data_IF_750893609304
#
_entry.id   IF_750893609304
#
_cell.length_a   1.000
_cell.length_b   1.000
_cell.length_c   1.000
_cell.angle_alpha   90.00
_cell.angle_beta   90.00
_cell.angle_gamma   90.00
#
_symmetry.space_group_name_H-M   'P 1'
#
loop_
_entity.id
_entity.type
_entity.pdbx_description
1 polymer ?
#
# COMPACT_ATOMS: atom_id res chain seq x y z
N UNK A 1 -9.97 4.49 -10.23
CA UNK A 1 -11.06 5.27 -10.00
C UNK A 1 -12.61 5.43 -9.70
N UNK A 2 -13.22 3.99 -10.69
CA UNK A 2 -13.68 3.56 -10.56
C UNK A 2 -14.05 2.57 -9.39
N UNK A 3 -13.38 1.97 -8.37
CA UNK A 3 -13.54 1.35 -7.36
C UNK A 3 -13.91 2.47 -6.21
N UNK A 4 -13.60 3.42 -5.97
CA UNK A 4 -13.79 4.25 -4.66
C UNK A 4 -15.41 4.48 -5.11
N UNK A 5 -16.07 5.03 -6.38
CA UNK A 5 -17.04 5.34 -6.53
C UNK A 5 -18.29 3.72 -6.26
N UNK A 6 -17.79 2.83 -6.80
CA UNK A 6 -18.15 1.51 -6.38
C UNK A 6 -18.57 1.12 -4.75
N UNK A 7 -17.24 1.32 -4.24
CA UNK A 7 -16.80 1.35 -3.10
C UNK A 7 -18.50 2.23 -1.82
N UNK A 8 -18.89 3.27 -2.46
CA UNK A 8 -19.15 4.65 -1.65
C UNK A 8 -21.04 4.09 -2.21
N UNK A 9 -21.17 3.44 -3.16
CA UNK A 9 -22.34 3.09 -3.43
C UNK A 9 -23.02 1.84 -2.78
N UNK A 10 -21.72 0.59 -3.01
CA UNK A 10 -21.83 -0.11 -1.50
C UNK A 10 -22.82 0.73 -0.16
N UNK A 11 -21.46 1.04 0.05
CA UNK A 11 -21.69 1.86 1.84
C UNK A 11 -23.15 2.62 1.54
N UNK A 12 -23.52 3.20 1.01
CA UNK A 12 -24.80 3.82 0.76
C UNK A 12 -26.00 3.03 0.70
N UNK A 13 -25.96 1.77 0.44
CA UNK A 13 -27.01 0.72 -0.01
C UNK A 13 -27.33 1.02 -1.61
N UNK A 14 -27.36 1.36 -2.34
CA UNK A 14 -27.63 1.71 -3.29
C UNK A 14 -27.33 0.40 -4.36
N UNK A 15 -26.17 -0.42 -4.45
CA UNK A 15 -25.79 -1.84 -4.49
C UNK A 15 -25.47 -2.67 -3.44
N UNK A 16 -25.71 -3.94 -3.85
CA UNK A 16 -25.04 -5.18 -3.04
C UNK A 16 -23.40 -5.34 -3.27
N UNK A 17 -22.62 -5.48 -2.67
CA UNK A 17 -21.62 -5.93 -2.40
C UNK A 17 -21.53 -6.98 -3.88
N UNK A 18 -22.15 -8.57 -3.36
CA UNK A 18 -22.16 -9.23 -4.61
C UNK A 18 -21.98 -8.98 -5.87
N UNK A 19 -23.31 -7.98 -5.99
CA UNK A 19 -23.60 -8.10 -7.44
C UNK A 19 -22.79 -6.75 -8.10
N UNK A 20 -22.00 -6.02 -7.78
CA UNK A 20 -21.11 -4.91 -8.43
C UNK A 20 -20.48 -5.96 -9.47
N UNK A 21 -20.50 -5.50 -10.80
CA UNK A 21 -19.76 -6.14 -11.98
C UNK A 21 -18.68 -5.53 -11.71
N UNK A 22 -17.33 -6.46 -12.13
CA UNK A 22 -16.15 -5.83 -12.16
C UNK A 22 -14.81 -6.86 -12.37
N UNK A 23 -13.94 -6.94 -12.80
CA UNK A 23 -13.10 -7.68 -12.96
C UNK A 23 -12.53 -8.49 -11.36
N UNK A 24 -11.92 -9.71 -11.75
CA UNK A 24 -11.56 -9.99 -10.41
C UNK A 24 -10.61 -9.12 -9.23
N UNK A 25 -10.03 -8.60 -9.61
CA UNK A 25 -9.23 -8.00 -8.61
C UNK A 25 -9.48 -6.73 -8.22
N UNK A 26 -10.60 -5.93 -9.09
CA UNK A 26 -11.81 -4.63 -8.42
C UNK A 26 -12.69 -5.20 -7.16
N UNK A 27 -13.26 -6.72 -7.61
CA UNK A 27 -14.18 -7.10 -6.67
C UNK A 27 -13.38 -7.35 -5.43
N UNK A 28 -12.13 -8.10 -5.41
CA UNK A 28 -11.31 -8.00 -4.67
C UNK A 28 -10.68 -6.90 -3.70
N UNK A 29 -10.68 -5.67 -4.60
CA UNK A 29 -10.19 -4.23 -3.98
C UNK A 29 -11.57 -4.09 -3.20
N UNK A 30 -12.84 -3.97 -3.31
CA UNK A 30 -13.89 -3.63 -2.75
C UNK A 30 -14.41 -4.64 -1.73
N UNK A 31 -13.98 -5.72 -1.99
CA UNK A 31 -14.64 -6.67 -0.90
C UNK A 31 -13.79 -6.33 0.20
N UNK A 32 -12.30 -6.11 0.00
CA UNK A 32 -10.94 -6.21 0.84
C UNK A 32 -11.62 -4.58 2.23
N UNK A 33 -11.79 -3.31 0.95
CA UNK A 33 -11.87 -2.11 1.12
C UNK A 33 -13.61 -2.23 2.15
N UNK A 34 -14.21 -3.31 2.14
CA UNK A 34 -15.63 -3.28 2.66
C UNK A 34 -15.87 -4.00 4.00
N UNK A 35 -14.81 -5.23 4.06
CA UNK A 35 -14.63 -6.55 4.84
C UNK A 35 -15.73 -7.19 4.44
N UNK A 36 -15.98 -7.49 3.13
CA UNK A 36 -17.30 -8.12 2.62
C UNK A 36 -16.87 -9.04 1.24
N UNK A 37 -15.34 -9.65 1.71
CA UNK A 37 -14.87 -10.60 0.42
C UNK A 37 -15.74 -11.70 0.16
N UNK A 38 -16.26 -12.81 1.45
CA UNK A 38 -17.17 -13.22 1.02
C UNK A 38 -18.01 -13.30 -0.07
N UNK A 39 -18.57 -11.88 0.18
CA UNK A 39 -19.73 -11.57 -0.97
C UNK A 39 -19.57 -11.51 -2.76
N UNK A 40 -18.16 -10.38 -2.69
CA UNK A 40 -17.75 -10.03 -3.96
C UNK A 40 -16.70 -10.94 -4.60
N UNK A 41 -16.20 -12.13 -3.89
CA UNK A 41 -15.48 -13.23 -4.16
C UNK A 41 -15.01 -14.40 -3.52
N UNK A 42 -16.02 -14.94 -3.18
CA UNK A 42 -16.24 -16.05 -2.69
C UNK A 42 -14.97 -17.71 -2.79
N UNK A 43 -14.58 -16.91 -3.94
CA UNK A 43 -13.28 -17.96 -3.84
C UNK A 43 -11.99 -17.63 -2.92
N UNK A 44 -12.09 -16.45 -2.37
CA UNK A 44 -11.08 -15.95 -1.64
C UNK A 44 -11.33 -15.96 -0.01
N UNK A 45 -12.78 -16.21 0.01
CA UNK A 45 -14.02 -15.55 1.61
C UNK A 45 -12.61 -16.07 2.62
N UNK A 46 -12.37 -17.17 2.40
CA UNK A 46 -10.97 -17.45 3.70
C UNK A 46 -9.64 -17.28 3.33
N UNK A 47 -9.20 -16.63 2.37
CA UNK A 47 -7.82 -16.25 1.76
C UNK A 47 -7.41 -14.82 1.27
N UNK A 48 -8.34 -14.06 2.16
CA UNK A 48 -7.78 -12.59 2.32
C UNK A 48 -6.10 -12.07 2.40
N UNK A 49 -5.31 -13.39 2.72
CA UNK A 49 -3.93 -12.70 2.50
C UNK A 49 -3.95 -12.81 0.91
N UNK A 50 -3.93 -13.96 0.20
CA UNK A 50 -3.85 -14.47 -1.18
C UNK A 50 -4.80 -13.16 -1.73
N UNK A 51 -6.00 -12.94 -1.69
CA UNK A 51 -6.82 -11.59 -2.84
C UNK A 51 -5.72 -10.18 -2.09
N UNK A 52 -5.34 -10.26 -1.26
CA UNK A 52 -4.74 -8.89 -0.80
C UNK A 52 -3.19 -8.63 -2.11
N UNK A 53 -2.41 -9.84 -1.79
CA UNK A 53 -1.67 -10.11 -2.91
C UNK A 53 -1.37 -10.31 -4.28
N UNK A 54 -2.78 -10.03 -4.72
CA UNK A 54 -3.22 -10.22 -5.59
C UNK A 54 -3.15 -8.63 -6.27
N UNK A 55 -3.48 -7.91 -5.30
CA UNK A 55 -3.86 -6.43 -5.70
C UNK A 55 -2.70 -5.25 -6.04
N UNK A 56 -2.59 -4.63 -6.80
CA UNK A 56 -1.24 -3.86 -7.42
C UNK A 56 -1.43 -2.47 -6.39
N UNK A 57 -0.40 -1.56 -6.28
CA UNK A 57 0.28 -0.69 -5.16
C UNK A 57 -1.28 0.03 -5.22
N UNK A 58 -1.77 0.56 -6.43
CA UNK A 58 -3.01 1.53 -6.26
C UNK A 58 -4.48 1.09 -5.93
N UNK A 59 -4.93 -0.52 -6.00
CA UNK A 59 -5.55 -1.19 -5.46
C UNK A 59 -5.11 -1.06 -4.35
N UNK A 60 -4.30 -1.65 -3.32
CA UNK A 60 -3.90 -1.60 -2.15
C UNK A 60 -4.13 -0.16 -1.58
N UNK A 61 -4.00 1.05 -1.93
CA UNK A 61 -4.08 1.94 -1.75
C UNK A 61 -5.26 2.49 -1.10
N UNK A 62 -6.23 1.82 -2.39
CA UNK A 62 -7.59 1.78 -1.99
C UNK A 62 -8.72 1.30 -1.19
N UNK A 63 -7.87 -0.01 -0.47
CA UNK A 63 -8.21 -0.69 0.46
C UNK A 63 -7.68 -0.08 1.99
N UNK A 64 -6.64 0.59 1.64
CA UNK A 64 -6.20 1.42 2.80
C UNK A 64 -6.77 2.65 3.42
N UNK A 65 -7.71 3.06 2.23
CA UNK A 65 -8.38 4.54 2.67
C UNK A 65 -9.58 4.20 3.60
N UNK A 66 -10.06 3.15 2.50
CA UNK A 66 -11.36 2.74 3.09
C UNK A 66 -11.53 1.83 4.36
N UNK A 67 -10.48 0.85 4.90
CA UNK A 67 -10.14 0.25 5.86
C UNK A 67 -8.85 -0.13 6.29
N UNK A 68 -9.15 0.58 7.37
CA UNK A 68 -7.78 0.77 8.48
C UNK A 68 -7.24 -0.01 8.67
N UNK A 69 -7.69 -1.64 8.77
CA UNK A 69 -6.93 -2.66 9.56
C UNK A 69 -5.89 -3.03 8.25
N UNK A 70 -6.02 -2.51 6.87
CA UNK A 70 -4.52 -2.67 5.59
C UNK A 70 -3.96 -1.58 6.09
N UNK A 71 -3.77 -0.69 7.14
CA UNK A 71 -2.79 -0.13 7.64
C UNK A 71 -1.57 -0.34 8.48
N UNK A 72 -1.71 -1.59 9.04
CA UNK A 72 -1.22 -2.47 9.70
C UNK A 72 0.38 -2.93 8.94
N UNK A 73 0.89 -2.61 9.94
CA UNK A 73 2.56 -3.70 9.74
C UNK A 73 2.28 -4.94 8.75
N UNK A 74 1.59 -5.60 8.95
CA UNK A 74 1.17 -7.09 8.59
C UNK A 74 1.03 -7.20 7.15
N UNK A 75 0.28 -6.04 6.71
CA UNK A 75 -0.22 -5.90 5.27
C UNK A 75 0.73 -5.09 4.72
N UNK A 76 2.02 -4.65 4.93
CA UNK A 76 3.43 -3.71 4.00
C UNK A 76 3.42 -5.43 3.26
N UNK A 77 3.88 -5.13 1.99
CA UNK A 77 4.15 -6.35 1.26
C UNK A 77 5.89 -6.27 0.94
N UNK A 78 6.28 -7.18 0.96
CA UNK A 78 7.99 -7.64 0.44
C UNK A 78 8.13 -6.45 -0.62
N UNK A 79 8.04 -5.92 -1.33
CA UNK A 79 7.81 -5.08 -2.78
C UNK A 79 7.91 -3.36 -2.01
N UNK A 80 6.84 -3.32 -1.17
CA UNK A 80 7.09 -1.73 -0.35
C UNK A 80 8.03 -1.74 1.02
N UNK A 81 8.44 -2.72 1.56
CA UNK A 81 9.34 -2.93 2.40
C UNK A 81 10.66 -2.81 1.45
N UNK A 82 11.05 -3.46 0.70
CA UNK A 82 12.36 -3.76 -0.55
C UNK A 82 12.39 -1.97 -0.79
N UNK A 83 12.08 -1.52 -1.35
CA UNK A 83 11.24 -0.25 -1.62
C UNK A 83 12.29 0.77 -0.53
N UNK A 84 11.41 0.57 0.54
CA UNK A 84 11.50 1.34 1.61
C UNK A 84 13.02 1.07 2.40
N UNK A 85 13.74 0.44 2.20
CA UNK A 85 14.95 0.12 2.57
C UNK A 85 16.33 0.59 1.29
N UNK A 86 15.56 0.46 -0.26
CA UNK A 86 16.40 1.36 -1.39
C UNK A 86 16.57 2.81 -0.97
N UNK A 87 15.23 3.23 -0.41
CA UNK A 87 15.32 4.49 -0.17
C UNK A 87 15.82 4.82 0.87
N UNK A 88 16.00 3.86 1.95
CA UNK A 88 16.73 4.39 3.07
C UNK A 88 18.52 4.47 2.97
N UNK A 89 18.76 3.32 2.41
CA UNK A 89 20.49 3.19 2.17
C UNK A 89 20.48 4.32 0.87
N UNK A 90 19.75 4.95 0.38
CA UNK A 90 19.97 6.10 -0.66
C UNK A 90 20.55 7.15 0.18
N UNK A 91 19.63 7.60 1.20
CA UNK A 91 19.61 8.57 1.78
C UNK A 91 20.30 8.25 3.06
N UNK A 92 20.91 7.36 3.59
CA UNK A 92 21.92 7.26 4.34
C UNK A 92 23.13 7.07 3.65
N UNK A 93 23.50 6.95 2.31
CA UNK A 93 24.56 6.91 1.79
C UNK A 93 24.66 8.68 1.21
N UNK A 94 23.85 9.01 1.02
CA UNK A 94 23.77 10.55 0.90
C UNK A 94 24.36 11.67 1.99
N UNK A 95 23.69 11.10 3.54
CA UNK A 95 24.37 11.80 4.64
C UNK A 95 25.58 11.25 4.99
N UNK A 96 25.82 10.08 4.91
CA UNK A 96 27.91 10.14 4.98
C UNK A 96 28.24 10.77 4.00
N UNK A 97 28.24 10.76 2.85
CA UNK A 97 28.72 11.30 1.91
C UNK A 97 28.86 13.08 2.29
N UNK A 98 27.99 13.47 2.17
CA UNK A 98 27.89 15.09 3.03
C UNK A 98 29.10 15.21 4.44
N UNK A 99 28.26 14.13 5.27
CA UNK A 99 29.50 14.47 6.69
C UNK A 99 30.87 14.34 6.48
N UNK A 100 31.24 13.33 5.44
CA UNK A 100 33.01 13.44 5.25
C UNK A 100 33.24 14.74 4.46
N UNK A 101 32.26 14.96 3.27
CA UNK A 101 32.66 16.54 2.76
C UNK A 101 32.61 17.73 3.83
N UNK A 102 32.00 17.94 4.75
CA UNK A 102 32.20 18.91 5.75
C UNK A 102 33.60 18.72 6.29
N UNK A 103 33.73 16.98 7.13
CA UNK A 103 34.97 17.13 7.90
C UNK A 103 36.57 17.45 6.76
N UNK A 104 36.76 17.26 5.35
CA UNK A 104 37.40 17.57 4.76
C UNK A 104 37.62 18.72 4.66
N UNK A 105 36.55 19.94 4.52
CA UNK A 105 36.52 21.22 4.45
C UNK A 105 36.88 21.45 5.78
N UNK A 106 36.74 21.30 6.63
CA UNK A 106 37.08 21.36 7.64
C UNK A 106 38.23 21.23 8.79
N UNK A 107 39.17 20.53 7.88
CA UNK A 107 40.36 19.97 7.76
C UNK A 107 41.30 21.01 7.12
N UNK A 108 41.05 21.38 5.57
CA UNK A 108 41.37 22.56 4.82
C UNK A 108 41.32 23.91 5.43
N UNK A 109 40.68 23.98 6.25
CA UNK A 109 40.39 25.41 6.84
C UNK A 109 40.88 25.60 8.55
N UNK A 110 41.66 24.83 9.07
CA UNK A 110 42.54 24.67 10.04
C UNK A 110 43.62 25.35 9.79
N UNK A 111 44.20 26.64 10.71
CA UNK A 111 45.31 27.30 10.43
C UNK A 111 46.26 26.22 11.55
N UNK A 112 47.44 26.42 10.74
CA UNK A 112 48.85 25.47 11.32
C UNK A 112 48.82 26.30 13.04
#
# INVERSE_FOLDING_TARGET
MREREKIEQVRRGETDAGDLPGSTTERMTIGLALNELAKTNPGYASDEAGAWQKLDATQRRIVRDFNPEYRKKEWVTKEETAMAEVDREFIDGGVKAVMRWIELKNREEAPQ
#
